data_IF_464817359413
#
_entry.id   IF_464817359413
#
_cell.length_a   1.000
_cell.length_b   1.000
_cell.length_c   1.000
_cell.angle_alpha   90.00
_cell.angle_beta   90.00
_cell.angle_gamma   90.00
#
_symmetry.space_group_name_H-M   'P 1'
#
loop_
_entity.id
_entity.type
_entity.pdbx_description
1 polymer ?
#
# COMPACT_ATOMS: atom_id res chain seq x y z
N UNK A 1 10.15 10.82 -11.56
CA UNK A 1 9.65 9.63 -11.31
C UNK A 1 10.77 8.45 -11.02
N UNK A 2 11.03 8.80 -9.44
CA UNK A 2 12.15 7.20 -9.08
C UNK A 2 12.01 6.19 -9.23
N UNK A 3 12.79 5.48 -9.15
CA UNK A 3 12.64 4.11 -9.04
C UNK A 3 12.09 3.42 -7.86
N UNK A 4 11.85 3.95 -6.54
CA UNK A 4 11.35 4.03 -5.20
C UNK A 4 9.98 4.16 -5.35
N UNK A 5 9.38 5.58 -6.56
CA UNK A 5 8.35 5.12 -6.09
C UNK A 5 6.93 4.42 -6.86
N UNK A 6 8.10 3.61 -8.11
CA UNK A 6 7.64 2.29 -8.42
C UNK A 6 7.35 1.34 -7.67
N UNK A 7 8.18 1.39 -6.89
CA UNK A 7 8.57 0.21 -6.01
C UNK A 7 7.37 0.41 -4.69
N UNK A 8 6.86 1.74 -4.37
CA UNK A 8 5.46 2.17 -3.51
C UNK A 8 4.78 1.63 -4.12
N UNK A 9 4.35 2.26 -5.25
CA UNK A 9 3.02 1.62 -6.29
C UNK A 9 3.45 0.28 -6.05
N UNK A 10 3.54 -0.81 -6.51
CA UNK A 10 4.21 -2.11 -6.58
C UNK A 10 3.38 -2.90 -5.41
N UNK A 11 4.10 -2.35 -3.85
CA UNK A 11 3.57 -2.64 -3.04
C UNK A 11 2.74 -2.60 -2.80
N UNK A 12 2.24 -1.18 -2.91
CA UNK A 12 0.72 -0.87 -2.56
C UNK A 12 -0.28 -1.54 -2.84
N UNK A 13 -0.28 -2.45 -4.79
CA UNK A 13 -1.32 -2.68 -4.83
C UNK A 13 -1.32 -4.09 -4.75
N UNK A 14 0.01 -4.78 -4.08
CA UNK A 14 0.19 -5.97 -3.78
C UNK A 14 -1.18 -6.15 -2.11
N UNK A 15 -0.54 -4.96 -1.45
CA UNK A 15 -1.12 -5.03 -0.33
C UNK A 15 -2.79 -4.30 -0.11
N UNK A 16 -3.35 -3.90 -1.26
CA UNK A 16 -4.57 -3.51 -1.47
C UNK A 16 -5.59 -5.34 -1.60
N UNK A 17 -4.46 -5.64 -2.85
CA UNK A 17 -5.04 -7.40 -3.43
C UNK A 17 -5.03 -8.53 -2.26
N UNK A 18 -4.51 -8.29 -1.52
CA UNK A 18 -3.75 -9.00 -0.50
C UNK A 18 -5.05 -9.13 0.72
N UNK A 19 -5.45 -7.92 1.24
CA UNK A 19 -6.48 -7.08 1.70
C UNK A 19 -8.06 -7.93 1.20
N UNK A 20 -7.78 -7.78 0.07
CA UNK A 20 -8.86 -7.88 -0.44
C UNK A 20 -9.44 -9.27 -0.33
N UNK A 21 -8.10 -9.77 -0.73
CA UNK A 21 -8.10 -11.65 -0.69
C UNK A 21 -8.23 -12.11 0.89
N UNK A 22 -8.00 -11.38 1.82
CA UNK A 22 -8.17 -11.59 3.17
C UNK A 22 -9.29 -11.41 3.54
N UNK A 23 -10.37 -10.52 3.40
CA UNK A 23 -11.80 -10.13 3.45
C UNK A 23 -12.77 -11.41 2.86
N UNK A 24 -12.05 -11.84 1.39
CA UNK A 24 -13.06 -13.06 0.54
C UNK A 24 -12.65 -14.20 1.52
N UNK A 25 -11.60 -14.33 1.69
CA UNK A 25 -11.28 -15.60 2.32
C UNK A 25 -11.42 -15.78 4.00
N UNK A 26 -11.98 -15.03 4.58
CA UNK A 26 -12.38 -14.79 5.95
C UNK A 26 -11.16 -14.70 7.15
N UNK A 27 -10.04 -14.83 6.26
CA UNK A 27 -8.45 -14.09 7.16
C UNK A 27 -8.42 -12.76 7.60
N UNK A 28 -8.89 -12.35 8.39
CA UNK A 28 -9.26 -10.79 9.46
C UNK A 28 -7.57 -10.49 8.89
N UNK A 29 -6.44 -11.44 9.75
CA UNK A 29 -5.40 -10.35 9.85
C UNK A 29 -4.93 -10.21 8.41
N UNK A 30 -5.03 -10.69 7.15
CA UNK A 30 -4.88 -10.57 6.09
C UNK A 30 -5.76 -8.87 5.83
N UNK A 31 -7.28 -9.10 5.82
CA UNK A 31 -8.32 -7.95 5.54
C UNK A 31 -7.34 -6.69 6.15
N UNK A 32 -7.02 -7.32 7.47
CA UNK A 32 -6.77 -5.95 7.88
C UNK A 32 -5.71 -5.32 8.38
N UNK A 33 -5.05 -6.50 7.67
CA UNK A 33 -3.35 -5.80 7.62
C UNK A 33 -3.40 -5.53 6.13
N UNK A 34 -3.56 -5.72 5.07
CA UNK A 34 -3.78 -5.55 4.14
C UNK A 34 -4.28 -3.88 3.76
N UNK A 35 -5.69 -3.80 4.49
CA UNK A 35 -6.23 -2.46 4.61
C UNK A 35 -5.63 -1.37 4.91
N UNK A 36 -4.79 -1.88 6.23
CA UNK A 36 -4.38 -0.74 7.08
C UNK A 36 -3.10 -0.33 6.48
N UNK A 37 -1.91 -1.37 6.19
CA UNK A 37 -0.60 -1.02 5.05
C UNK A 37 -1.11 -0.25 3.92
N UNK A 38 -2.25 -0.60 3.40
CA UNK A 38 -2.75 -0.36 2.02
C UNK A 38 -2.65 1.71 2.19
N UNK A 39 -3.70 1.82 3.27
CA UNK A 39 -3.75 2.87 3.84
C UNK A 39 -2.34 4.00 3.61
N UNK A 40 -1.29 3.30 4.59
CA UNK A 40 -0.62 3.83 5.23
C UNK A 40 0.30 4.53 3.74
N UNK A 41 0.89 3.18 2.73
CA UNK A 41 1.30 3.19 1.63
C UNK A 41 0.48 4.72 0.81
N UNK A 42 -0.88 4.59 0.70
CA UNK A 42 -1.27 5.85 -0.10
C UNK A 42 -0.93 7.02 0.32
N UNK A 43 -0.48 7.16 1.45
CA UNK A 43 -0.39 8.54 2.18
C UNK A 43 1.03 8.62 1.75
N UNK A 44 2.23 7.82 1.86
CA UNK A 44 3.35 7.76 1.80
C UNK A 44 3.48 7.94 -0.15
N UNK A 45 2.57 7.46 -1.00
CA UNK A 45 2.63 7.97 -2.10
C UNK A 45 2.32 9.00 -2.45
N UNK A 46 1.31 9.55 -1.44
CA UNK A 46 0.83 11.06 -1.78
C UNK A 46 1.78 12.08 -1.66
N UNK A 47 2.29 11.54 -0.46
CA UNK A 47 3.66 12.52 0.44
C UNK A 47 5.07 12.08 -0.59
N UNK A 48 5.48 11.29 -1.42
CA UNK A 48 6.39 11.28 -2.28
C UNK A 48 6.08 11.77 -3.85
N UNK A 49 4.60 11.89 -3.97
CA UNK A 49 4.49 12.41 -5.30
C UNK A 49 4.18 14.24 -5.23
N UNK A 50 4.00 14.44 -4.40
CA UNK A 50 3.75 15.79 -3.62
C UNK A 50 5.27 16.53 -3.43
N UNK A 51 6.78 15.71 -3.53
CA UNK A 51 8.08 16.05 -3.18
C UNK A 51 8.25 16.19 -1.68
N UNK A 52 7.34 15.54 -0.79
CA UNK A 52 7.45 16.33 1.03
C UNK A 52 8.20 14.90 1.61
N UNK A 53 8.74 13.88 0.93
CA UNK A 53 9.51 13.07 1.37
C UNK A 53 10.80 12.74 0.76
N UNK A 54 11.73 12.79 1.61
CA UNK A 54 12.93 12.69 1.02
C UNK A 54 13.71 11.04 0.65
N UNK A 55 12.73 10.95 -0.76
CA UNK A 55 13.12 9.95 -1.00
C UNK A 55 13.83 9.76 -2.73
#
# INVERSE_FOLDING_TARGET
MGPIVLILVVILVLSLLGGGYGFRSGNNVLGAGGGLLGLVLVILLILALLGRLPL
#
